data_IF_155497032365
#
_entry.id   IF_155497032365
#
_cell.length_a   1.000
_cell.length_b   1.000
_cell.length_c   1.000
_cell.angle_alpha   90.00
_cell.angle_beta   90.00
_cell.angle_gamma   90.00
#
_symmetry.space_group_name_H-M   'P 1'
#
loop_
_entity.id
_entity.type
_entity.pdbx_description
1 polymer ?
#
# COMPACT_ATOMS: atom_id res chain seq x y z
N UNK A 1 46.79 -0.55 14.56
CA UNK A 1 45.28 0.19 14.89
C UNK A 1 44.39 -0.96 14.29
N UNK A 2 43.85 -1.91 14.85
CA UNK A 2 42.72 -3.14 14.27
C UNK A 2 41.04 -2.14 14.56
N UNK A 3 40.00 -1.65 13.40
CA UNK A 3 39.09 -1.29 13.33
C UNK A 3 38.26 -2.42 14.04
N UNK A 4 37.83 -3.10 14.78
CA UNK A 4 36.57 -4.05 15.47
C UNK A 4 35.29 -3.58 14.46
N UNK A 5 35.10 -4.91 13.87
CA UNK A 5 33.86 -4.84 12.92
C UNK A 5 32.71 -4.53 13.46
N UNK A 6 31.65 -3.86 12.36
CA UNK A 6 30.10 -3.71 12.53
C UNK A 6 29.37 -4.58 12.41
N UNK A 7 28.53 -5.43 13.00
CA UNK A 7 27.68 -6.62 12.61
C UNK A 7 26.76 -5.83 12.03
N UNK A 8 26.52 -6.90 10.87
CA UNK A 8 25.63 -5.79 9.35
C UNK A 8 24.63 -7.82 9.66
N UNK A 9 24.38 -7.87 10.76
CA UNK A 9 23.88 -9.34 11.39
C UNK A 9 21.94 -8.88 10.89
N UNK A 10 21.33 -7.85 11.74
CA UNK A 10 20.70 -7.10 12.21
C UNK A 10 19.69 -6.33 11.26
N UNK A 11 20.17 -5.56 10.02
CA UNK A 11 19.37 -5.29 9.26
C UNK A 11 18.44 -5.87 7.95
N UNK A 12 18.83 -6.73 7.61
CA UNK A 12 18.30 -7.61 6.07
C UNK A 12 17.41 -7.74 6.30
N UNK A 13 17.03 -8.48 8.03
CA UNK A 13 15.79 -9.05 8.42
C UNK A 13 14.57 -8.03 8.44
N UNK A 14 14.29 -6.88 9.08
CA UNK A 14 13.25 -5.90 9.06
C UNK A 14 13.31 -5.72 7.56
N UNK A 15 14.22 -5.24 6.52
CA UNK A 15 14.05 -4.73 5.59
C UNK A 15 13.61 -6.00 4.50
N UNK A 16 13.64 -7.35 4.63
CA UNK A 16 13.46 -8.68 3.76
C UNK A 16 11.51 -8.53 4.54
N UNK A 17 11.60 -7.98 6.00
CA UNK A 17 10.28 -8.07 6.62
C UNK A 17 9.49 -7.21 5.83
N UNK A 18 9.60 -5.92 6.14
CA UNK A 18 8.88 -4.68 5.03
C UNK A 18 8.96 -5.17 3.64
N UNK A 19 9.93 -5.92 2.89
CA UNK A 19 9.21 -6.45 1.05
C UNK A 19 8.31 -7.19 1.19
N UNK A 20 8.13 -8.17 2.01
CA UNK A 20 7.62 -9.67 2.04
C UNK A 20 6.16 -9.03 2.37
N UNK A 21 6.04 -8.21 3.36
CA UNK A 21 4.90 -7.47 3.90
C UNK A 21 4.01 -6.64 2.56
N UNK A 22 5.06 -5.88 1.97
CA UNK A 22 4.69 -4.92 0.51
C UNK A 22 4.31 -5.71 -0.37
N UNK A 23 4.60 -6.99 -0.87
CA UNK A 23 4.87 -7.56 -2.13
C UNK A 23 3.46 -8.75 -1.40
N UNK A 24 2.66 -8.47 -0.48
CA UNK A 24 1.72 -9.43 0.12
C UNK A 24 0.33 -8.79 -0.79
N UNK A 25 -0.29 -9.71 -1.40
CA UNK A 25 -1.72 -9.46 -2.37
C UNK A 25 -2.48 -8.87 -1.19
N UNK A 26 -3.61 -8.52 -1.49
CA UNK A 26 -4.85 -8.12 -0.53
C UNK A 26 -5.99 -8.25 -1.34
N UNK A 27 -7.00 -9.04 -0.28
CA UNK A 27 -8.41 -9.37 -1.09
C UNK A 27 -9.82 -7.87 -0.54
N UNK A 28 -9.73 -7.64 -1.96
CA UNK A 28 -10.19 -6.42 -2.46
C UNK A 28 -11.60 -6.85 -2.67
N UNK A 29 -12.40 -6.75 -1.84
CA UNK A 29 -13.89 -6.54 -2.29
C UNK A 29 -14.53 -6.07 -3.30
N UNK A 30 -15.64 -6.21 -3.65
CA UNK A 30 -16.19 -5.37 -5.15
C UNK A 30 -16.59 -5.06 -4.51
N UNK A 31 -16.82 -3.83 -3.51
CA UNK A 31 -17.38 -2.78 -3.12
C UNK A 31 -15.95 -2.39 -2.92
N UNK A 32 -14.56 -2.32 -2.41
CA UNK A 32 -13.95 -2.03 -1.98
C UNK A 32 -12.81 -1.17 -3.07
N UNK A 33 -13.07 -2.19 -4.04
CA UNK A 33 -13.05 -2.23 -5.71
C UNK A 33 -13.12 -0.75 -6.41
N UNK A 34 -14.85 -1.09 -6.52
CA UNK A 34 -15.41 0.34 -6.69
C UNK A 34 -14.60 1.51 -6.00
N UNK A 35 -14.77 1.63 -4.57
CA UNK A 35 -14.42 2.69 -4.06
C UNK A 35 -12.87 3.26 -4.47
N UNK A 36 -11.87 1.96 -4.53
CA UNK A 36 -10.59 2.57 -5.28
C UNK A 36 -10.56 3.46 -6.69
N UNK A 37 -11.94 2.43 -7.82
CA UNK A 37 -11.89 2.61 -8.74
C UNK A 37 -12.60 4.44 -8.84
N UNK A 38 -13.30 4.65 -8.17
CA UNK A 38 -14.07 5.88 -8.33
C UNK A 38 -13.09 7.26 -7.60
N UNK A 39 -12.33 6.70 -6.39
CA UNK A 39 -10.98 7.65 -6.14
C UNK A 39 -10.20 7.50 -6.97
N UNK A 40 -9.67 6.89 -8.17
CA UNK A 40 -8.32 6.86 -8.66
C UNK A 40 -9.00 7.29 -9.93
N UNK A 41 -9.97 7.96 -10.37
CA UNK A 41 -10.46 8.54 -11.56
C UNK A 41 -10.71 10.12 -10.99
N UNK A 42 -11.11 9.93 -9.50
CA UNK A 42 -11.22 11.56 -9.27
C UNK A 42 -9.74 12.34 -9.25
N UNK A 43 -8.66 11.40 -8.98
CA UNK A 43 -7.35 11.69 -8.03
C UNK A 43 -6.88 12.11 -9.68
N UNK A 44 -6.79 11.19 -10.73
CA UNK A 44 -6.53 11.52 -11.80
C UNK A 44 -6.83 12.56 -12.64
N UNK A 45 -8.14 12.88 -12.82
CA UNK A 45 -9.15 13.81 -13.00
C UNK A 45 -8.57 15.16 -12.72
N UNK A 46 -8.57 15.22 -11.44
CA UNK A 46 -8.07 16.52 -10.02
C UNK A 46 -6.51 17.11 -10.86
N UNK A 47 -5.45 16.11 -10.52
CA UNK A 47 -4.25 16.17 -11.16
C UNK A 47 -4.32 16.69 -12.54
N UNK A 48 -4.49 16.14 -13.70
CA UNK A 48 -4.71 17.10 -14.79
C UNK A 48 -5.17 18.04 -15.04
N UNK A 49 -6.40 18.20 -14.42
CA UNK A 49 -6.84 19.89 -14.15
C UNK A 49 -5.89 20.79 -13.75
N UNK A 50 -5.35 20.06 -12.37
CA UNK A 50 -4.56 21.04 -11.58
C UNK A 50 -2.97 21.45 -12.34
N UNK A 51 -2.96 20.40 -13.25
CA UNK A 51 -1.13 20.60 -13.79
C UNK A 51 -1.57 21.54 -15.22
N UNK A 52 -3.30 21.51 -15.84
CA UNK A 52 -3.55 21.99 -16.91
C UNK A 52 -3.45 23.77 -16.89
N UNK A 53 -3.86 23.95 -15.07
CA UNK A 53 -4.40 25.29 -14.90
C UNK A 53 -2.91 25.92 -14.14
N UNK A 54 -2.09 25.15 -13.41
CA UNK A 54 -1.02 25.98 -12.93
C UNK A 54 0.52 26.07 -13.63
N UNK A 55 0.64 27.48 -12.84
CA UNK A 55 1.42 28.37 -13.45
C UNK A 55 2.73 27.80 -12.35
N UNK A 56 2.91 27.85 -11.10
CA UNK A 56 3.13 27.37 -10.06
C UNK A 56 2.36 25.95 -9.34
N UNK A 57 3.42 25.14 -9.00
CA UNK A 57 3.08 23.64 -8.52
C UNK A 57 3.20 24.06 -6.65
N UNK A 58 2.06 24.14 -5.63
CA UNK A 58 2.37 24.39 -4.33
C UNK A 58 1.65 23.23 -3.33
N UNK A 59 2.73 23.05 -2.72
CA UNK A 59 2.74 22.03 -1.47
C UNK A 59 1.05 22.38 -0.82
N UNK A 60 0.55 24.01 -0.48
CA UNK A 60 0.13 24.72 0.13
C UNK A 60 -1.39 25.23 -0.44
N UNK A 61 -0.78 24.72 -1.83
CA UNK A 61 -2.32 24.78 -2.59
C UNK A 61 -3.46 23.94 -2.38
N UNK A 62 -4.48 24.68 -1.61
CA UNK A 62 -5.82 23.92 -1.76
C UNK A 62 -6.38 22.84 -2.68
N UNK A 63 -5.77 22.74 -4.14
CA UNK A 63 -6.37 21.54 -4.62
C UNK A 63 -5.17 20.49 -4.16
N UNK A 64 -4.17 21.02 -4.79
CA UNK A 64 -3.09 19.83 -3.94
C UNK A 64 -3.06 19.11 -2.53
N UNK A 65 -3.82 19.93 -1.60
CA UNK A 65 -4.21 19.37 -0.37
C UNK A 65 -5.36 18.65 -0.73
N UNK A 66 -6.18 18.91 -1.67
CA UNK A 66 -7.88 17.86 -2.04
C UNK A 66 -7.10 16.87 -2.21
N UNK A 67 -6.09 17.05 -3.39
CA UNK A 67 -5.62 15.58 -4.16
C UNK A 67 -4.69 14.38 -2.90
N UNK A 68 -4.08 15.13 -2.35
CA UNK A 68 -2.95 14.81 -0.90
C UNK A 68 -4.47 13.73 -0.05
N UNK A 69 -5.54 14.51 0.37
CA UNK A 69 -6.40 13.65 1.13
C UNK A 69 -7.20 12.39 0.36
N UNK A 70 -7.81 12.91 -0.99
CA UNK A 70 -8.11 11.91 -2.26
C UNK A 70 -7.42 10.41 -1.94
N UNK A 71 -5.62 10.82 -2.10
CA UNK A 71 -4.53 9.76 -1.81
C UNK A 71 -5.07 9.28 -0.97
N UNK A 72 -4.59 9.91 0.23
CA UNK A 72 -4.62 9.17 1.82
C UNK A 72 -6.13 8.44 1.89
N UNK A 73 -7.33 8.74 1.61
CA UNK A 73 -8.31 7.87 1.61
C UNK A 73 -8.60 6.72 0.98
N UNK A 74 -7.91 6.63 -0.40
CA UNK A 74 -7.33 5.62 -1.62
C UNK A 74 -6.89 4.36 -1.28
N UNK A 75 -5.62 4.90 -0.21
CA UNK A 75 -4.72 4.35 0.54
C UNK A 75 -5.29 3.32 2.03
N UNK A 76 -6.18 4.48 2.42
CA UNK A 76 -6.96 3.54 4.03
C UNK A 76 -7.85 2.14 2.92
N UNK A 77 -8.46 3.04 2.13
CA UNK A 77 -9.60 1.70 1.87
C UNK A 77 -8.40 0.80 1.31
N UNK A 78 -7.54 0.79 0.54
CA UNK A 78 -6.71 -0.50 0.39
C UNK A 78 -6.00 -0.93 1.29
N UNK A 79 -5.74 -0.15 2.15
CA UNK A 79 -4.80 -1.18 3.79
C UNK A 79 -5.50 -1.55 4.40
N UNK A 80 -7.21 -1.31 4.44
CA UNK A 80 -8.11 -1.95 5.27
C UNK A 80 -8.63 -3.38 4.88
N UNK A 81 -8.50 -3.56 3.52
CA UNK A 81 -8.50 -4.74 2.73
C UNK A 81 -7.81 -6.21 3.45
N UNK A 82 -7.83 -6.75 3.59
CA UNK A 82 -7.37 -8.12 4.58
C UNK A 82 -6.55 -8.57 3.55
N UNK A 83 -5.21 -8.91 4.30
CA UNK A 83 -3.95 -9.85 3.53
C UNK A 83 -4.63 -11.03 2.82
N UNK A 84 -3.94 -11.13 1.87
CA UNK A 84 -4.41 -12.91 1.00
C UNK A 84 -3.51 -13.77 1.24
N UNK A 85 -4.38 -14.87 1.81
CA UNK A 85 -3.65 -16.06 2.76
C UNK A 85 -2.79 -16.49 1.29
N UNK A 86 -1.15 -16.75 1.74
CA UNK A 86 -0.64 -17.49 0.87
C UNK A 86 -0.89 -18.78 0.27
N UNK A 87 -0.53 -19.49 -0.62
CA UNK A 87 -0.13 -21.04 -1.02
C UNK A 87 -0.44 -21.90 0.20
N UNK A 88 0.96 -21.88 1.36
CA UNK A 88 1.30 -22.30 1.70
C UNK A 88 0.53 -22.40 3.37
N UNK A 89 -0.11 -20.94 3.74
CA UNK A 89 -1.36 -20.77 4.86
C UNK A 89 -2.29 -21.45 4.28
N UNK A 90 -3.28 -21.50 2.99
CA UNK A 90 -4.13 -22.20 2.15
C UNK A 90 -3.96 -23.42 2.53
N UNK A 91 -2.92 -24.31 2.32
CA UNK A 91 -2.55 -25.68 2.42
C UNK A 91 -2.57 -26.53 4.00
N UNK A 92 -1.78 -25.83 4.77
CA UNK A 92 -1.60 -25.68 6.44
C UNK A 92 -3.32 -25.44 7.07
N UNK A 93 -4.11 -24.74 6.29
CA UNK A 93 -5.72 -24.33 6.55
C UNK A 93 -6.14 -25.74 6.64
N UNK A 94 -6.30 -26.25 5.39
CA UNK A 94 -6.93 -27.51 4.63
C UNK A 94 -6.25 -29.18 5.55
N UNK A 95 -5.22 -29.30 5.89
CA UNK A 95 -4.66 -29.97 6.62
C UNK A 95 -5.17 -30.08 8.34
N UNK A 96 -5.10 -28.58 8.83
CA UNK A 96 -5.75 -28.78 10.36
C UNK A 96 -7.78 -29.15 10.26
N UNK A 97 -8.23 -28.97 8.97
CA UNK A 97 -9.46 -29.47 9.16
C UNK A 97 -9.76 -30.77 9.12
N UNK A 98 -8.95 -31.14 8.24
CA UNK A 98 -8.92 -32.74 7.85
C UNK A 98 -8.54 -33.59 8.63
N UNK A 99 -7.83 -33.41 9.72
CA UNK A 99 -7.45 -33.78 11.42
C UNK A 99 -8.50 -33.35 12.44
N UNK A 100 -9.80 -33.05 12.39
CA UNK A 100 -10.52 -32.39 13.08
C UNK A 100 -11.75 -33.40 12.53
#
# INVERSE_FOLDING_TARGET
MAVTGLPLGGLNRSVTDSLVHANRCRHISPQAGRALEILGHAIEYLTDEYLQEAEEISAHDPNVQAIQLLMALNREIYYACPLQPTFTERVRGFFHLALR
#
